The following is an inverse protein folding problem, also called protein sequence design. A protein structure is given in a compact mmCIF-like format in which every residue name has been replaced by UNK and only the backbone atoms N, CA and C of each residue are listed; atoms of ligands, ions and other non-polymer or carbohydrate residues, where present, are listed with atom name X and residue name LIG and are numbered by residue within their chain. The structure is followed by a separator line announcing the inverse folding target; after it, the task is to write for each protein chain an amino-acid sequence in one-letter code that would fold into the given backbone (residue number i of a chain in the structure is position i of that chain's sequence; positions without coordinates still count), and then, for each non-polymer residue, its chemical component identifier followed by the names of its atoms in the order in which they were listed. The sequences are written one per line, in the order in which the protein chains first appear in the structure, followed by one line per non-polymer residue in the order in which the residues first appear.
data_IF_466937956850
#
_entry.id   IF_466937956850
#
_cell.length_a   1.000
_cell.length_b   1.000
_cell.length_c   1.000
_cell.angle_alpha   90.00
_cell.angle_beta   90.00
_cell.angle_gamma   90.00
#
_symmetry.space_group_name_H-M   'P 1'
#
loop_
_entity.id
_entity.type
_entity.pdbx_description
1 polymer ?
#
# COMPACT_ATOMS: atom_id res chain seq x y z
N UNK A 1 27.80 -6.64 7.15
CA UNK A 1 26.57 -5.75 7.07
C UNK A 1 26.79 -4.17 6.69
N UNK A 2 27.70 -4.14 6.99
CA UNK A 2 28.19 -2.31 6.69
C UNK A 2 28.38 -2.00 5.55
N UNK A 3 27.80 -2.58 4.63
CA UNK A 3 27.70 -2.50 3.03
C UNK A 3 25.90 -2.12 2.96
N UNK A 4 25.37 -2.43 3.81
CA UNK A 4 23.97 -2.07 3.27
C UNK A 4 24.04 -0.50 3.90
N UNK A 5 23.44 -0.13 2.88
CA UNK A 5 23.37 1.69 2.56
C UNK A 5 21.75 2.06 2.40
N UNK A 6 20.87 1.36 2.21
CA UNK A 6 19.57 1.62 1.97
C UNK A 6 18.55 0.49 2.19
N UNK A 7 17.27 0.32 2.38
CA UNK A 7 16.37 -0.71 2.21
C UNK A 7 14.92 -0.19 1.90
N UNK A 8 14.05 -0.53 1.00
CA UNK A 8 12.46 -0.34 0.55
C UNK A 8 11.61 -1.59 1.43
N UNK A 9 10.71 -0.23 2.05
CA UNK A 9 9.84 -0.95 2.73
C UNK A 9 7.86 -1.03 2.16
N UNK A 10 7.05 -0.91 2.30
CA UNK A 10 5.84 -1.12 1.87
C UNK A 10 5.18 -0.23 2.81
N UNK A 11 5.97 0.17 3.95
CA UNK A 11 5.35 1.00 4.82
C UNK A 11 4.45 0.87 6.21
N UNK A 12 4.25 -0.18 5.94
CA UNK A 12 3.45 -1.23 6.96
C UNK A 12 4.12 -1.09 8.55
N UNK A 13 3.36 -0.24 9.36
CA UNK A 13 3.86 0.18 10.49
C UNK A 13 4.90 -1.21 11.51
N UNK A 14 4.73 -2.27 10.74
CA UNK A 14 5.62 -3.21 10.97
C UNK A 14 6.71 -3.22 10.69
N UNK A 15 7.11 -2.68 9.67
CA UNK A 15 8.36 -2.40 8.67
C UNK A 15 9.10 -1.08 9.19
N UNK A 16 8.29 0.02 9.05
CA UNK A 16 8.37 1.14 9.12
C UNK A 16 8.34 1.84 10.54
N UNK A 17 7.97 1.06 11.60
CA UNK A 17 7.72 1.28 13.00
C UNK A 17 8.33 1.62 13.33
N UNK A 18 8.96 3.03 14.19
CA UNK A 18 9.97 3.71 14.88
C UNK A 18 10.53 3.21 16.20
N UNK A 19 9.47 2.73 16.80
CA UNK A 19 9.95 1.70 18.05
C UNK A 19 10.12 0.20 17.92
N UNK A 20 9.36 -0.82 17.41
CA UNK A 20 9.53 -2.17 17.33
C UNK A 20 9.38 -2.35 16.04
N UNK A 21 9.59 -1.59 14.41
CA UNK A 21 9.53 -1.62 13.07
C UNK A 21 10.83 -2.53 12.88
N UNK A 22 10.76 -2.80 11.88
CA UNK A 22 11.70 -4.07 11.13
C UNK A 22 13.13 -2.84 10.73
N UNK A 23 12.77 -1.68 10.46
CA UNK A 23 13.51 -1.02 10.03
C UNK A 23 14.68 -0.33 11.25
N UNK A 24 13.73 -0.14 12.54
CA UNK A 24 14.23 0.34 13.44
C UNK A 24 15.38 -0.95 14.19
N UNK A 25 15.01 -1.62 14.69
CA UNK A 25 15.51 -3.23 14.69
C UNK A 25 16.59 -3.47 14.12
N UNK A 26 16.61 -3.47 12.77
CA UNK A 26 17.78 -3.53 12.15
C UNK A 26 18.86 -2.81 11.79
N UNK A 27 18.28 -1.48 12.02
CA UNK A 27 19.40 -0.72 12.02
C UNK A 27 20.22 -0.46 13.53
N UNK A 28 19.33 -0.58 14.77
CA UNK A 28 20.19 -1.29 15.63
C UNK A 28 20.87 -2.42 15.64
N UNK A 29 20.37 -3.25 14.72
CA UNK A 29 21.23 -4.75 14.95
C UNK A 29 22.66 -4.53 13.30
N UNK A 30 22.65 -3.68 12.55
CA UNK A 30 23.76 -3.16 12.01
C UNK A 30 24.82 -2.28 12.61
N UNK A 31 24.30 -1.65 13.90
CA UNK A 31 25.05 -0.94 14.28
C UNK A 31 25.36 0.67 13.34
N UNK A 32 24.91 0.83 12.12
CA UNK A 32 24.67 2.20 11.57
C UNK A 32 23.13 2.74 11.25
N UNK A 33 23.03 4.01 10.64
CA UNK A 33 21.58 3.89 9.92
C UNK A 33 21.78 3.46 8.53
N UNK A 34 20.57 3.07 8.10
CA UNK A 34 19.95 3.29 6.54
C UNK A 34 19.11 3.83 6.42
N UNK A 35 19.34 4.05 5.17
CA UNK A 35 18.72 4.80 3.93
C UNK A 35 17.18 4.20 3.68
N UNK A 36 16.13 5.21 3.88
CA UNK A 36 14.64 4.15 4.33
C UNK A 36 13.95 4.48 3.21
N UNK A 37 13.33 3.78 1.83
CA UNK A 37 12.81 4.22 0.72
C UNK A 37 11.20 3.36 1.06
N UNK A 38 9.97 4.28 0.97
CA UNK A 38 8.85 3.80 0.73
C UNK A 38 8.95 2.94 -0.54
N UNK A 39 8.39 1.51 -0.85
CA UNK A 39 8.85 1.06 -1.93
C UNK A 39 7.67 1.17 -3.36
N UNK A 40 8.01 2.37 -4.47
CA UNK A 40 7.83 3.00 -5.08
C UNK A 40 5.98 2.55 -5.99
N UNK A 41 5.44 1.29 -6.18
CA UNK A 41 4.55 0.60 -6.43
C UNK A 41 3.66 1.56 -4.87
N UNK A 42 4.10 1.43 -3.71
CA UNK A 42 3.07 1.43 -2.51
C UNK A 42 3.37 3.25 -2.70
N UNK A 43 4.40 3.95 -2.89
CA UNK A 43 3.98 5.62 -3.17
C UNK A 43 3.29 5.83 -3.98
N UNK A 44 3.35 5.56 -5.54
CA UNK A 44 2.66 5.94 -6.43
C UNK A 44 0.92 5.53 -6.13
N UNK A 45 0.37 4.57 -5.19
CA UNK A 45 -0.62 4.24 -4.93
C UNK A 45 -1.56 5.38 -3.84
N UNK A 46 -0.13 5.68 -2.83
CA UNK A 46 -0.39 7.00 -2.11
C UNK A 46 -0.68 8.13 -2.89
N UNK A 47 -0.04 8.26 -3.45
CA UNK A 47 -0.04 9.69 -4.47
C UNK A 47 -1.62 9.19 -5.23
N UNK A 48 -1.58 8.58 -5.82
CA UNK A 48 -2.94 8.43 -6.51
C UNK A 48 -3.90 9.01 -5.43
N UNK A 49 -4.09 7.95 -4.64
CA UNK A 49 -5.46 8.21 -3.63
C UNK A 49 -5.14 9.65 -3.07
N UNK A 50 -4.05 10.22 -2.55
CA UNK A 50 -4.30 11.54 -1.77
C UNK A 50 -4.40 12.97 -3.08
N UNK A 51 -4.07 12.37 -4.29
CA UNK A 51 -3.60 13.42 -5.51
C UNK A 51 -5.23 13.11 -6.06
N UNK A 52 -6.27 12.43 -6.31
CA UNK A 52 -7.35 12.15 -6.75
C UNK A 52 -8.86 12.71 -5.76
N UNK A 53 -8.30 13.09 -4.70
CA UNK A 53 -9.34 13.23 -3.75
C UNK A 53 -10.86 14.32 -4.40
N UNK A 54 -10.93 14.63 -5.55
CA UNK A 54 -11.56 15.50 -6.34
C UNK A 54 -12.33 14.56 -6.84
N UNK A 55 -11.88 13.36 -6.80
CA UNK A 55 -13.06 11.86 -7.26
C UNK A 55 -13.62 11.32 -6.42
N UNK A 56 -13.78 11.90 -4.77
CA UNK A 56 -13.83 10.76 -4.10
C UNK A 56 -15.24 10.53 -3.74
N UNK A 57 -16.19 11.67 -4.14
CA UNK A 57 -17.44 11.04 -4.62
C UNK A 57 -17.96 9.95 -5.41
N UNK A 58 -17.40 10.38 -6.94
CA UNK A 58 -17.60 9.48 -7.58
C UNK A 58 -17.18 8.02 -7.59
N UNK A 59 -15.92 7.73 -6.58
CA UNK A 59 -15.64 6.86 -6.64
C UNK A 59 -16.43 5.66 -5.32
N UNK A 60 -17.09 6.61 -4.54
CA UNK A 60 -18.22 6.18 -3.93
C UNK A 60 -19.23 5.52 -4.35
N UNK A 61 -19.69 5.97 -5.31
CA UNK A 61 -20.55 5.94 -6.39
C UNK A 61 -20.39 4.32 -6.70
N UNK A 62 -19.31 4.56 -7.43
CA UNK A 62 -18.55 3.25 -7.94
C UNK A 62 -18.11 2.13 -7.67
N UNK A 63 -17.72 2.06 -5.90
CA UNK A 63 -17.64 1.22 -5.05
C UNK A 63 -18.88 0.69 -4.84
N UNK A 64 -19.78 1.48 -4.80
CA UNK A 64 -21.08 1.21 -4.30
C UNK A 64 -21.98 0.17 -5.49
N UNK A 65 -21.72 0.48 -6.50
CA UNK A 65 -22.60 -0.51 -7.59
C UNK A 65 -21.58 -1.77 -7.64
N UNK A 66 -20.04 -2.03 -7.64
CA UNK A 66 -18.84 -2.89 -7.70
C UNK A 66 -19.27 -3.87 -6.62
N UNK A 67 -19.90 -3.41 -5.27
CA UNK A 67 -20.16 -3.79 -4.13
C UNK A 67 -21.53 -4.87 -4.70
N UNK A 68 -22.81 -4.00 -5.33
CA UNK A 68 -23.98 -4.65 -4.91
C UNK A 68 -23.69 -5.91 -6.18
N UNK A 69 -22.64 -5.60 -7.14
CA UNK A 69 -22.52 -6.69 -8.29
C UNK A 69 -21.59 -7.74 -7.50
N UNK A 70 -21.32 -7.19 -6.85
CA UNK A 70 -20.03 -8.79 -6.09
C UNK A 70 -21.44 -9.29 -4.69
N UNK A 71 -22.31 -9.21 -4.45
CA UNK A 71 -23.11 -9.52 -3.21
C UNK A 71 -23.87 -10.70 -4.10
N UNK A 72 -24.37 -10.71 -5.74
CA UNK A 72 -24.78 -11.22 -6.31
C UNK A 72 -24.04 -12.53 -7.12
N UNK A 73 -23.96 -13.73 -6.73
CA UNK A 73 -23.46 -14.91 -7.58
C UNK A 73 -23.75 -14.91 -8.91
N UNK A 74 -24.65 -14.66 -9.45
CA UNK A 74 -25.00 -14.11 -11.32
C UNK A 74 -24.31 -13.28 -11.54
N UNK A 75 -24.25 -11.94 -10.70
CA UNK A 75 -23.95 -10.60 -11.41
C UNK A 75 -22.30 -10.49 -11.44
N UNK A 76 -21.92 -11.09 -10.29
CA UNK A 76 -20.25 -11.54 -10.34
C UNK A 76 -19.82 -12.26 -11.16
N UNK A 77 -20.40 -14.13 -11.85
CA UNK A 77 -19.55 -14.16 -12.39
C UNK A 77 -20.37 -13.67 -13.99
N UNK A 78 -21.31 -12.58 -13.90
CA UNK A 78 -21.42 -11.93 -15.35
C UNK A 78 -19.72 -11.19 -15.40
N UNK A 79 -19.77 -10.58 -14.34
CA UNK A 79 -18.83 -9.15 -14.19
C UNK A 79 -17.33 -9.84 -14.83
N UNK A 80 -17.15 -11.09 -14.05
CA UNK A 80 -15.45 -11.73 -13.56
C UNK A 80 -15.46 -12.20 -15.28
N UNK A 81 -16.99 -12.63 -16.11
CA UNK A 81 -16.80 -12.89 -17.36
C UNK A 81 -16.59 -11.55 -18.41
N UNK A 82 -16.06 -10.47 -17.61
CA UNK A 82 -15.99 -9.51 -18.75
C UNK A 82 -14.70 -8.67 -18.22
N UNK A 83 -13.61 -9.62 -17.50
CA UNK A 83 -12.27 -9.01 -17.34
C UNK A 83 -11.62 -9.91 -17.97
#
# INVERSE_FOLDING_TARGET
LKKIVSETTDGAPSMAGKKIGFISLFQTYVGHSILEFLCLIHQQALCAKSGLTFLDDEMAVVTKIVNLISLQALNKRKFDALL
#
